data_IF_689809109367
#
_entry.id   IF_689809109367
#
_cell.length_a   1.000
_cell.length_b   1.000
_cell.length_c   1.000
_cell.angle_alpha   90.00
_cell.angle_beta   90.00
_cell.angle_gamma   90.00
#
_symmetry.space_group_name_H-M   'P 1'
#
loop_
_entity.id
_entity.type
_entity.pdbx_description
1 polymer ?
#
# COMPACT_ATOMS: atom_id res chain seq x y z
N UNK A 1 -20.97 -0.83 -4.04
CA UNK A 1 -19.79 -1.58 -4.09
C UNK A 1 -18.69 -0.77 -5.58
N UNK A 2 -17.68 -0.31 -5.79
CA UNK A 2 -16.96 -0.59 -6.97
C UNK A 2 -15.65 -1.29 -6.96
N UNK A 3 -15.36 -1.99 -7.85
CA UNK A 3 -14.29 -2.61 -7.61
C UNK A 3 -13.13 -1.45 -8.82
N UNK A 4 -11.90 -1.94 -7.78
CA UNK A 4 -10.66 -0.92 -8.60
C UNK A 4 -9.77 -1.86 -8.85
N UNK A 5 -9.46 -2.03 -10.17
CA UNK A 5 -8.05 -2.92 -11.15
C UNK A 5 -6.13 -1.68 -10.60
N UNK A 6 -6.06 -1.89 -9.84
CA UNK A 6 -4.84 -1.25 -9.46
C UNK A 6 -3.50 -2.05 -10.31
N UNK A 7 -3.58 -2.20 -11.48
CA UNK A 7 -2.50 -2.33 -12.48
C UNK A 7 -2.60 -1.44 -13.21
N UNK A 8 -1.22 -1.76 -14.05
CA UNK A 8 -0.94 -0.47 -15.40
C UNK A 8 -2.10 -1.00 -16.23
N UNK A 9 -2.52 0.28 -16.84
CA UNK A 9 -3.17 0.71 -18.14
C UNK A 9 -3.29 -0.42 -19.26
N UNK A 10 -2.09 -0.95 -19.45
CA UNK A 10 -1.81 -2.46 -20.44
C UNK A 10 -2.56 -3.64 -19.91
N UNK A 11 -2.01 -3.32 -18.46
CA UNK A 11 -2.53 -5.13 -18.13
C UNK A 11 -3.94 -5.16 -17.85
N UNK A 12 -4.76 -4.12 -17.66
CA UNK A 12 -6.14 -3.77 -17.39
C UNK A 12 -7.22 -3.89 -19.01
N UNK A 13 -6.82 -3.38 -20.02
CA UNK A 13 -7.07 -3.45 -21.25
C UNK A 13 -6.55 -5.01 -21.79
N UNK A 14 -5.69 -5.34 -21.38
CA UNK A 14 -5.93 -7.47 -21.71
C UNK A 14 -6.80 -8.21 -21.11
N UNK A 15 -7.54 -7.43 -20.01
CA UNK A 15 -8.42 -8.57 -19.41
C UNK A 15 -8.07 -7.88 -17.60
N UNK A 16 -9.68 -7.83 -17.02
CA UNK A 16 -9.67 -7.48 -15.72
C UNK A 16 -10.98 -7.78 -15.29
N UNK A 17 -10.99 -7.98 -14.08
CA UNK A 17 -12.41 -8.71 -13.38
C UNK A 17 -13.86 -7.30 -13.42
N UNK A 18 -14.92 -8.15 -14.48
CA UNK A 18 -15.85 -7.61 -15.03
C UNK A 18 -16.01 -5.83 -14.05
N UNK A 19 -17.07 -5.32 -14.63
CA UNK A 19 -16.54 -3.80 -14.20
C UNK A 19 -15.98 -3.18 -13.37
N UNK A 20 -14.62 -3.84 -13.32
CA UNK A 20 -13.52 -3.05 -12.49
C UNK A 20 -13.66 -1.80 -13.42
N UNK A 21 -13.01 -0.44 -12.96
CA UNK A 21 -12.36 0.77 -13.10
C UNK A 21 -11.08 0.78 -12.74
N UNK A 22 -10.15 1.08 -13.44
CA UNK A 22 -8.87 1.28 -13.65
C UNK A 22 -8.28 2.42 -12.97
N UNK A 23 -7.35 2.47 -12.09
CA UNK A 23 -6.38 3.31 -11.36
C UNK A 23 -5.09 2.83 -10.93
N UNK A 24 -3.89 3.51 -11.80
CA UNK A 24 -2.94 3.18 -11.24
C UNK A 24 -2.03 3.74 -10.35
N UNK A 25 -0.69 3.57 -9.96
CA UNK A 25 0.20 3.95 -9.14
C UNK A 25 0.18 5.69 -9.22
N UNK A 26 0.87 5.75 -10.49
CA UNK A 26 1.37 7.31 -11.38
C UNK A 26 -0.20 8.15 -10.82
N UNK A 27 -1.63 7.84 -10.71
CA UNK A 27 -2.76 8.70 -10.97
C UNK A 27 -2.70 8.99 -9.55
N UNK A 28 -2.57 8.81 -8.41
CA UNK A 28 -2.75 8.44 -7.02
C UNK A 28 -0.84 8.92 -6.13
N UNK A 29 -0.04 9.45 -7.09
CA UNK A 29 0.90 9.97 -6.71
C UNK A 29 1.78 10.93 -7.36
N UNK A 30 2.29 11.92 -6.35
CA UNK A 30 3.18 12.98 -7.30
C UNK A 30 4.98 12.96 -7.21
N UNK A 31 5.47 13.77 -7.28
CA UNK A 31 6.65 14.12 -7.62
C UNK A 31 7.09 15.06 -6.87
N UNK A 32 7.53 15.55 -5.76
CA UNK A 32 7.42 16.50 -4.57
C UNK A 32 9.30 16.92 -4.82
N UNK A 33 9.72 18.00 -5.50
CA UNK A 33 11.37 18.15 -5.43
C UNK A 33 11.62 16.87 -6.13
N UNK A 34 12.91 16.44 -4.96
CA UNK A 34 13.37 15.08 -5.79
C UNK A 34 12.99 14.05 -5.57
N UNK A 35 11.57 13.58 -4.12
CA UNK A 35 11.07 12.92 -3.88
C UNK A 35 10.16 12.38 -4.84
N UNK A 36 10.21 10.98 -5.60
CA UNK A 36 8.92 10.34 -6.30
C UNK A 36 8.25 9.59 -5.67
N UNK A 37 6.75 9.26 -5.49
CA UNK A 37 5.88 8.58 -5.40
C UNK A 37 5.20 9.18 -4.42
N UNK A 38 5.43 10.60 -3.37
CA UNK A 38 4.53 10.94 -2.69
C UNK A 38 2.74 10.73 -2.75
N UNK A 39 2.48 10.85 -1.66
CA UNK A 39 0.43 10.86 -1.97
C UNK A 39 0.03 11.83 -2.81
N UNK A 40 -0.41 12.18 -3.50
CA UNK A 40 -1.01 12.77 -4.49
C UNK A 40 -1.89 14.12 -3.53
N UNK A 41 -2.16 15.23 -3.67
CA UNK A 41 -3.16 15.93 -3.01
C UNK A 41 -4.55 15.91 -3.15
N UNK A 42 -5.22 15.88 -1.63
CA UNK A 42 -6.52 15.41 -2.02
C UNK A 42 -7.50 15.80 -2.62
N UNK A 43 -8.02 17.34 -3.15
CA UNK A 43 -8.49 17.76 -4.48
C UNK A 43 -8.13 16.64 -5.83
N UNK A 44 -6.87 16.50 -6.10
CA UNK A 44 -6.39 15.84 -7.13
C UNK A 44 -7.41 13.97 -7.21
N UNK A 45 -7.18 13.47 -6.08
CA UNK A 45 -7.80 12.16 -5.60
C UNK A 45 -9.48 12.24 -6.26
N UNK A 46 -10.07 13.62 -5.44
CA UNK A 46 -11.20 13.42 -5.27
C UNK A 46 -11.93 14.19 -7.00
N UNK A 47 -11.08 14.44 -7.26
CA UNK A 47 -11.65 14.70 -9.12
C UNK A 47 -11.25 13.46 -9.50
N UNK A 48 -9.79 12.65 -9.49
CA UNK A 48 -10.09 11.46 -10.05
C UNK A 48 -11.34 10.47 -9.87
N UNK A 49 -11.48 10.27 -8.64
CA UNK A 49 -12.43 9.16 -8.53
C UNK A 49 -13.37 9.47 -8.96
N UNK A 50 -14.13 11.13 -8.94
CA UNK A 50 -15.38 11.25 -9.02
C UNK A 50 -15.59 11.71 -10.64
N UNK A 51 -14.20 12.01 -11.38
CA UNK A 51 -14.40 11.47 -13.16
C UNK A 51 -14.66 10.18 -13.69
N UNK A 52 -14.06 9.41 -12.50
CA UNK A 52 -14.24 7.44 -12.81
C UNK A 52 -15.85 6.97 -12.07
N UNK A 53 -16.81 7.94 -12.11
CA UNK A 53 -18.00 7.39 -11.14
C UNK A 53 -18.56 6.73 -9.84
N UNK A 54 -16.79 7.47 -8.75
CA UNK A 54 -17.13 7.25 -7.63
C UNK A 54 -17.60 8.32 -7.02
N UNK A 55 -18.62 7.60 -5.84
CA UNK A 55 -19.09 8.61 -5.28
C UNK A 55 -18.60 8.32 -3.64
N UNK A 56 -18.64 9.07 -2.62
CA UNK A 56 -17.99 8.79 -1.28
C UNK A 56 -19.31 7.68 -0.29
N UNK A 57 -20.02 7.74 -0.82
CA UNK A 57 -21.06 6.87 -0.18
C UNK A 57 -20.86 4.75 -0.43
N UNK A 58 -19.84 4.64 -1.64
CA UNK A 58 -19.62 3.44 -2.08
C UNK A 58 -18.32 2.45 -1.50
N UNK A 59 -18.58 1.49 -0.97
CA UNK A 59 -17.53 0.62 -1.09
C UNK A 59 -16.54 0.58 -1.66
N UNK A 60 -15.29 0.19 -1.39
CA UNK A 60 -14.08 0.28 -2.71
C UNK A 60 -13.55 -0.78 -2.20
N UNK A 61 -13.39 -2.01 -3.41
CA UNK A 61 -12.80 -2.84 -3.06
C UNK A 61 -11.48 -3.14 -4.24
N UNK A 62 -10.26 -3.46 -4.00
CA UNK A 62 -9.24 -2.90 -4.83
C UNK A 62 -8.20 -4.28 -4.81
N UNK A 63 -7.93 -4.37 -5.91
CA UNK A 63 -6.94 -5.50 -6.38
C UNK A 63 -5.79 -5.52 -7.37
N UNK A 64 -4.66 -6.67 -7.09
CA UNK A 64 -3.39 -6.01 -7.95
C UNK A 64 -2.97 -7.69 -8.98
N UNK A 65 -1.97 -7.45 -9.28
CA UNK A 65 -1.00 -8.52 -10.07
C UNK A 65 -0.17 -8.76 -9.15
N UNK A 66 0.25 -8.64 -7.97
CA UNK A 66 1.24 -8.28 -6.96
C UNK A 66 1.13 -8.65 -5.95
N UNK A 67 0.71 -9.32 -5.43
CA UNK A 67 0.60 -10.03 -3.86
C UNK A 67 0.04 -8.70 -3.21
N UNK A 68 -1.17 -7.71 -3.71
CA UNK A 68 -1.80 -6.69 -2.83
C UNK A 68 -0.39 -5.92 -2.64
N UNK A 69 0.48 -5.49 -3.21
CA UNK A 69 1.71 -4.48 -2.36
C UNK A 69 1.08 -3.19 -3.63
N UNK A 70 0.69 -3.27 -4.55
CA UNK A 70 0.19 -1.83 -5.29
C UNK A 70 -1.19 -1.30 -4.78
N UNK A 71 -1.79 -2.88 -4.34
CA UNK A 71 -3.33 -2.44 -3.85
C UNK A 71 -3.55 -2.12 -2.14
N UNK A 72 -2.46 -2.26 -1.56
CA UNK A 72 -2.13 -1.89 -0.15
C UNK A 72 -2.17 -0.27 -0.12
N UNK A 73 -1.22 0.13 -1.47
CA UNK A 73 -0.77 1.80 -1.89
C UNK A 73 -2.00 2.40 -2.04
N UNK A 74 -2.73 2.07 -2.32
CA UNK A 74 -4.36 2.69 -2.97
C UNK A 74 -5.20 2.22 -1.52
N UNK A 75 -4.87 1.48 -0.31
CA UNK A 75 -5.90 1.27 0.89
C UNK A 75 -5.38 2.20 1.42
N UNK A 76 -3.89 2.55 1.70
CA UNK A 76 -3.33 3.11 2.55
C UNK A 76 -3.34 5.05 2.25
N UNK A 77 -3.86 4.64 0.74
CA UNK A 77 -3.97 6.48 0.26
C UNK A 77 -4.97 7.01 0.73
N UNK A 78 -6.55 6.23 0.89
CA UNK A 78 -7.33 6.36 1.06
C UNK A 78 -7.81 6.40 2.50
N UNK A 79 -7.06 5.75 3.05
CA UNK A 79 -7.25 5.72 4.81
C UNK A 79 -6.08 6.81 5.22
N UNK A 80 -5.27 7.39 4.73
CA UNK A 80 -4.55 8.81 4.52
C UNK A 80 -5.35 10.09 4.80
N UNK A 81 -6.57 10.01 3.54
CA UNK A 81 -7.77 11.03 3.76
C UNK A 81 -8.67 10.79 4.87
N UNK A 82 -8.56 9.78 5.30
CA UNK A 82 -9.88 9.34 6.25
C UNK A 82 -10.95 8.30 5.79
N UNK A 83 -10.82 8.17 4.30
CA UNK A 83 -12.00 7.80 3.86
C UNK A 83 -11.43 5.70 4.14
N UNK A 84 -12.36 4.84 5.35
CA UNK A 84 -12.00 3.66 5.79
C UNK A 84 -12.89 2.53 5.38
N UNK A 85 -13.69 3.07 4.18
CA UNK A 85 -14.61 2.05 3.23
C UNK A 85 -13.52 1.72 2.19
N UNK A 86 -13.05 1.07 2.76
CA UNK A 86 -11.73 -0.03 1.23
C UNK A 86 -11.06 -1.13 1.85
N UNK A 87 -11.48 -2.06 0.97
CA UNK A 87 -11.21 -3.51 1.56
C UNK A 87 -10.03 -3.91 -0.05
N UNK A 88 -9.14 -4.93 0.58
CA UNK A 88 -8.02 -5.68 -0.65
C UNK A 88 -8.56 -7.18 -0.85
N UNK A 89 -8.42 -7.03 -1.78
CA UNK A 89 -8.86 -8.57 -2.10
C UNK A 89 -7.80 -9.31 -2.06
N UNK A 90 -8.09 -10.68 -1.25
CA UNK A 90 -6.89 -11.48 -0.94
C UNK A 90 -6.46 -12.42 -1.93
N UNK A 91 -5.63 -12.14 -2.79
CA UNK A 91 -4.94 -12.85 -3.66
C UNK A 91 -4.68 -11.90 -4.81
N UNK A 92 -4.35 -12.21 -5.74
CA UNK A 92 -4.34 -11.64 -7.34
C UNK A 92 -5.30 -11.85 -8.77
N UNK A 93 -4.81 -11.09 -9.86
CA UNK A 93 -5.57 -10.84 -10.89
C UNK A 93 -5.42 -12.79 -11.20
N UNK A 94 -3.71 -13.06 -11.14
CA UNK A 94 -3.18 -14.16 -12.06
C UNK A 94 -4.52 -15.49 -11.07
N UNK A 95 -4.69 -15.35 -9.63
CA UNK A 95 -5.44 -16.14 -9.05
C UNK A 95 -6.63 -16.30 -9.97
N UNK A 96 -7.71 -14.63 -9.53
CA UNK A 96 -8.91 -14.93 -10.10
C UNK A 96 -8.85 -15.91 -11.69
N UNK A 97 -8.06 -15.50 -12.66
CA UNK A 97 -7.74 -15.88 -14.32
C UNK A 97 -8.02 -17.83 -13.77
N UNK A 98 -6.40 -17.93 -12.97
CA UNK A 98 -6.76 -19.97 -12.48
C UNK A 98 -7.65 -20.37 -12.19
N UNK A 99 -8.67 -19.73 -11.45
CA UNK A 99 -9.94 -20.36 -11.19
C UNK A 99 -11.05 -20.44 -12.76
N UNK A 100 -10.65 -19.79 -13.11
CA UNK A 100 -11.61 -19.73 -14.55
C UNK A 100 -12.37 -19.05 -14.43
N UNK A 101 -12.81 -17.54 -13.21
CA UNK A 101 -13.45 -16.46 -13.30
C UNK A 101 -13.76 -15.45 -14.12
N UNK A 102 -15.19 -15.48 -14.38
CA UNK A 102 -15.09 -14.08 -15.48
C UNK A 102 -14.49 -13.10 -15.51
N UNK A 103 -13.82 -12.57 -16.87
CA UNK A 103 -12.39 -11.77 -17.15
C UNK A 103 -13.74 -10.61 -18.40
N UNK A 104 -13.33 -9.35 -18.36
CA UNK A 104 -13.60 -8.95 -19.28
C UNK A 104 -12.62 -7.72 -19.83
N UNK A 105 -12.90 -7.30 -20.92
CA UNK A 105 -11.96 -6.07 -22.11
C UNK A 105 -13.18 -5.18 -22.22
N UNK A 106 -14.15 -4.35 -21.75
CA UNK A 106 -14.70 -3.60 -22.03
C UNK A 106 -14.34 -2.47 -20.94
N UNK A 107 -13.55 -1.56 -21.26
CA UNK A 107 -13.31 0.08 -20.58
C UNK A 107 -14.70 0.25 -19.61
N UNK A 108 -14.64 -0.23 -18.62
CA UNK A 108 -16.23 0.57 -17.70
C UNK A 108 -16.22 2.39 -18.19
N UNK A 109 -17.20 2.45 -18.54
CA UNK A 109 -18.14 3.40 -19.14
C UNK A 109 -18.69 4.04 -17.58
N UNK A 110 -18.51 5.15 -16.75
CA UNK A 110 -19.80 5.64 -15.48
C UNK A 110 -19.79 6.87 -15.73
N UNK A 111 -20.57 7.41 -15.31
CA UNK A 111 -21.12 9.06 -15.25
C UNK A 111 -20.52 9.65 -14.11
N UNK A 112 -19.92 10.65 -14.77
CA UNK A 112 -19.14 11.35 -13.44
C UNK A 112 -19.82 12.01 -12.63
N UNK A 113 -19.27 11.62 -11.09
CA UNK A 113 -20.23 11.96 -9.72
C UNK A 113 -19.08 12.91 -9.31
N UNK A 114 -19.54 13.10 -8.01
CA UNK A 114 -18.57 13.83 -6.86
C UNK A 114 -18.18 12.91 -5.84
N UNK A 115 -16.73 12.95 -5.73
CA UNK A 115 -15.90 11.98 -4.27
C UNK A 115 -15.55 12.76 -3.57
N UNK A 116 -15.78 13.30 -2.32
CA UNK A 116 -15.01 14.06 -1.10
C UNK A 116 -15.13 13.07 -0.07
N UNK A 117 -13.65 13.42 0.18
CA UNK A 117 -13.09 12.46 1.41
C UNK A 117 -13.77 12.99 2.42
N UNK A 118 -13.83 12.61 3.72
CA UNK A 118 -14.40 12.71 4.71
C UNK A 118 -13.50 14.11 5.63
N UNK A 119 -14.27 14.94 6.42
CA UNK A 119 -13.56 16.13 7.32
C UNK A 119 -12.69 15.53 8.43
N UNK A 120 -11.28 15.31 7.78
CA UNK A 120 -10.45 14.03 8.72
C UNK A 120 -9.57 15.43 8.83
N UNK A 121 -8.93 15.66 10.28
CA UNK A 121 -7.14 15.98 10.14
C UNK A 121 -6.23 15.10 10.38
N UNK A 122 -7.07 14.04 10.21
CA UNK A 122 -5.76 12.84 10.85
C UNK A 122 -5.26 11.84 9.51
N UNK A 123 -4.03 12.31 9.28
CA UNK A 123 -3.16 11.75 8.44
C UNK A 123 -2.81 9.94 9.25
N UNK A 124 -3.48 9.61 9.06
CA UNK A 124 -3.93 8.21 9.46
C UNK A 124 -3.13 7.29 8.63
N UNK A 125 -1.76 6.57 9.45
CA UNK A 125 -0.91 5.63 9.43
C UNK A 125 0.31 6.28 8.76
N UNK A 126 0.56 7.26 8.93
CA UNK A 126 1.27 8.45 7.96
C UNK A 126 2.83 8.83 9.47
N UNK A 127 4.02 8.68 8.81
CA UNK A 127 4.99 9.17 9.67
C UNK A 127 6.06 10.56 8.72
N UNK A 128 6.26 11.01 9.63
CA UNK A 128 7.17 12.44 9.15
C UNK A 128 8.30 11.49 8.90
N UNK A 129 9.11 12.75 8.62
CA UNK A 129 10.90 12.80 8.58
C UNK A 129 10.78 13.28 9.94
N UNK A 130 10.37 13.70 11.01
CA UNK A 130 10.64 13.82 12.56
C UNK A 130 10.13 12.77 12.74
N UNK A 131 9.18 12.04 13.06
CA UNK A 131 8.79 11.13 13.61
C UNK A 131 10.13 9.77 13.31
N UNK A 132 10.50 9.73 11.83
CA UNK A 132 11.78 8.57 11.55
C UNK A 132 13.01 8.99 12.89
N UNK A 133 13.29 10.55 12.84
CA UNK A 133 14.62 11.19 13.56
C UNK A 133 14.23 10.55 14.81
N UNK A 134 13.08 10.81 15.79
CA UNK A 134 12.95 10.58 16.73
C UNK A 134 12.84 9.28 16.78
N UNK A 135 12.48 8.12 16.27
CA UNK A 135 12.83 6.74 16.03
C UNK A 135 13.87 6.51 16.51
N UNK A 136 15.46 7.22 15.83
CA UNK A 136 16.53 6.65 15.43
C UNK A 136 16.75 6.59 17.59
N UNK A 137 16.37 7.48 18.78
CA UNK A 137 16.67 7.46 19.74
C UNK A 137 15.66 6.88 20.52
N UNK A 138 14.53 7.15 20.44
CA UNK A 138 13.09 6.27 21.30
C UNK A 138 13.17 4.77 20.89
N UNK A 139 13.50 3.93 21.91
CA UNK A 139 13.25 2.61 21.81
C UNK A 139 11.83 2.20 21.88
N UNK A 140 11.03 3.20 22.42
CA UNK A 140 9.30 2.65 22.01
C UNK A 140 8.57 2.54 20.72
N UNK A 141 9.80 2.65 20.07
CA UNK A 141 9.22 3.04 18.11
C UNK A 141 10.31 2.11 17.51
N UNK A 142 9.39 1.45 16.44
CA UNK A 142 10.68 0.16 15.80
C UNK A 142 10.49 0.84 14.39
N UNK A 143 11.62 0.99 13.98
CA UNK A 143 11.62 1.26 12.24
C UNK A 143 11.90 -0.03 11.35
N UNK A 144 11.37 0.04 10.56
CA UNK A 144 10.91 -1.62 10.06
C UNK A 144 11.38 -1.01 8.10
N UNK A 145 12.45 -1.36 7.69
CA UNK A 145 12.72 -1.48 6.35
C UNK A 145 12.38 -2.87 5.94
N UNK A 146 11.42 -2.30 4.58
CA UNK A 146 10.51 -3.55 3.89
C UNK A 146 10.75 -3.77 2.56
N UNK A 147 12.25 -3.44 2.11
CA UNK A 147 12.99 -3.78 1.19
C UNK A 147 13.78 -5.43 1.49
N UNK A 148 14.10 -5.52 -0.43
CA UNK A 148 14.56 -6.74 0.09
C UNK A 148 15.97 -6.55 1.16
N UNK A 149 16.57 -7.94 1.52
CA UNK A 149 17.68 -8.08 2.31
C UNK A 149 18.92 -7.03 1.34
N UNK A 150 19.43 -7.42 0.06
CA UNK A 150 20.25 -6.54 -0.32
C UNK A 150 20.42 -5.28 -0.43
N UNK A 151 19.41 -5.02 -0.63
CA UNK A 151 18.57 -3.30 -0.42
C UNK A 151 19.46 -2.51 0.82
N UNK A 152 18.54 -3.35 1.86
CA UNK A 152 18.82 -3.06 3.36
C UNK A 152 20.34 -3.23 3.65
N UNK A 153 20.91 -4.37 3.18
CA UNK A 153 22.23 -4.31 3.47
C UNK A 153 23.10 -3.26 2.20
N UNK A 154 22.68 -2.43 1.18
CA UNK A 154 23.55 -1.53 0.36
C UNK A 154 24.44 -2.34 -0.16
N UNK A 155 23.74 -3.70 -0.77
CA UNK A 155 24.69 -4.54 -1.86
C UNK A 155 23.87 -4.11 -3.28
N UNK A 156 22.94 -3.63 -3.42
CA UNK A 156 21.49 -3.19 -4.61
C UNK A 156 21.82 -1.88 -3.86
N UNK A 157 21.89 -1.03 -5.41
CA UNK A 157 21.21 0.39 -5.26
C UNK A 157 20.27 0.36 -6.39
N UNK A 158 19.10 0.37 -6.32
CA UNK A 158 17.85 1.07 -6.99
C UNK A 158 17.71 2.09 -7.28
N UNK A 159 16.69 2.01 -9.01
CA UNK A 159 16.96 3.16 -9.64
C UNK A 159 15.74 4.02 -8.41
N UNK A 160 16.95 5.29 -8.55
CA UNK A 160 15.93 6.23 -7.54
C UNK A 160 16.54 6.41 -6.42
N UNK A 161 17.02 5.71 -5.73
CA UNK A 161 17.50 5.67 -4.33
C UNK A 161 19.15 6.25 -5.09
N UNK A 162 19.33 7.88 -3.82
CA UNK A 162 20.40 8.40 -3.60
C UNK A 162 21.85 7.62 -3.22
N UNK A 163 21.61 6.88 -2.90
CA UNK A 163 22.66 6.05 -1.85
C UNK A 163 22.23 4.91 -1.23
N UNK A 164 23.29 3.42 -1.12
CA UNK A 164 23.10 2.61 -0.94
C UNK A 164 22.98 2.40 0.70
N UNK A 165 22.45 1.45 1.40
CA UNK A 165 22.75 0.94 2.97
C UNK A 165 20.64 1.32 3.49
N UNK A 166 20.82 1.91 4.73
CA UNK A 166 19.56 2.06 5.21
C UNK A 166 19.43 2.71 6.27
N UNK A 167 18.25 3.23 6.70
CA UNK A 167 18.10 3.95 8.05
C UNK A 167 19.14 3.76 9.56
N UNK A 168 19.57 4.44 9.89
CA UNK A 168 20.31 3.41 11.25
C UNK A 168 19.48 2.76 12.16
N UNK A 169 19.79 1.78 13.06
CA UNK A 169 18.73 1.23 13.69
C UNK A 169 17.35 0.50 13.30
N UNK A 170 17.17 0.45 11.56
CA UNK A 170 16.20 -0.33 11.54
C UNK A 170 16.22 -1.37 11.34
N UNK A 171 15.24 -2.22 11.08
CA UNK A 171 15.24 -3.63 11.34
C UNK A 171 14.99 -3.89 9.84
N UNK A 172 15.40 -5.05 9.26
CA UNK A 172 14.82 -5.84 7.70
C UNK A 172 13.24 -6.59 8.31
N UNK A 173 12.72 -6.39 7.67
CA UNK A 173 11.58 -7.68 7.19
C UNK A 173 10.83 -7.29 5.86
N UNK A 174 11.48 -8.30 4.59
CA UNK A 174 10.83 -8.03 3.19
C UNK A 174 9.38 -7.69 3.16
N UNK A 175 9.06 -6.95 2.68
CA UNK A 175 6.70 -6.99 2.40
C UNK A 175 6.79 -8.82 1.71
N UNK A 176 7.19 -9.12 1.24
CA UNK A 176 6.98 -10.64 0.55
C UNK A 176 6.83 -11.55 1.54
N UNK A 177 7.26 -11.21 2.42
CA UNK A 177 7.58 -12.59 3.41
C UNK A 177 5.77 -12.56 3.99
N UNK A 178 5.32 -11.60 3.88
CA UNK A 178 3.46 -12.07 4.29
C UNK A 178 2.94 -12.14 3.28
N UNK A 179 3.47 -13.11 1.93
CA UNK A 179 2.78 -13.51 1.17
C UNK A 179 3.01 -15.24 0.97
N UNK A 180 2.16 -15.69 -0.18
CA UNK A 180 2.20 -17.13 -0.32
C UNK A 180 2.48 -17.11 -1.40
N UNK A 181 3.91 -17.79 -2.21
CA UNK A 181 4.17 -16.98 -3.68
C UNK A 181 3.47 -18.43 -4.27
N UNK A 182 3.34 -19.49 -3.66
CA UNK A 182 2.79 -20.82 -4.68
C UNK A 182 1.08 -20.80 -3.86
N UNK A 183 0.62 -20.12 -3.60
CA UNK A 183 -1.00 -19.82 -3.32
C UNK A 183 -1.57 -18.80 -3.81
N UNK A 184 -1.49 -18.24 -4.97
CA UNK A 184 -2.04 -17.13 -5.74
C UNK A 184 -1.50 -15.97 -4.78
N UNK A 185 -0.59 -15.47 -4.62
CA UNK A 185 -0.21 -14.09 -3.80
C UNK A 185 -1.30 -14.05 -2.78
N UNK A 186 -1.31 -14.75 -1.89
CA UNK A 186 -2.45 -14.36 -0.91
C UNK A 186 -1.60 -14.30 0.35
N UNK A 187 -2.09 -13.17 1.36
CA UNK A 187 -1.53 -13.09 2.68
C UNK A 187 -1.29 -14.44 3.57
N UNK A 188 -0.27 -14.98 3.97
CA UNK A 188 -0.24 -15.95 5.59
C UNK A 188 -1.01 -15.83 6.07
N UNK A 189 -0.90 -16.90 6.96
CA UNK A 189 -2.20 -16.88 8.16
C UNK A 189 -1.92 -15.65 9.32
N UNK A 190 -3.07 -15.48 9.59
CA UNK A 190 -2.71 -14.85 10.50
C UNK A 190 -2.03 -14.84 11.56
N UNK A 191 -1.49 -16.18 11.87
CA UNK A 191 -1.27 -16.66 13.16
C UNK A 191 0.52 -16.87 12.81
N UNK A 192 0.50 -16.56 10.98
CA UNK A 192 2.44 -17.08 10.74
C UNK A 192 3.31 -15.69 11.00
N UNK A 193 1.71 -14.03 10.05
CA UNK A 193 1.93 -13.39 10.13
C UNK A 193 2.47 -12.29 11.49
N UNK A 194 1.77 -12.52 12.51
CA UNK A 194 1.86 -12.53 13.69
C UNK A 194 3.06 -12.99 14.52
N UNK A 195 3.48 -14.25 13.86
CA UNK A 195 4.93 -15.35 14.47
C UNK A 195 6.23 -13.94 13.69
N UNK A 196 5.77 -13.94 12.56
CA UNK A 196 7.12 -13.27 11.78
C UNK A 196 7.36 -11.82 12.38
N UNK A 197 6.25 -10.91 12.73
CA UNK A 197 6.22 -9.82 13.51
C UNK A 197 6.68 -9.55 15.04
N UNK A 198 6.45 -10.81 15.55
CA UNK A 198 7.02 -10.74 16.99
C UNK A 198 8.59 -11.79 17.02
N UNK A 199 8.80 -12.22 15.91
CA UNK A 199 10.30 -12.65 16.07
C UNK A 199 11.42 -11.57 15.49
N UNK A 200 10.54 -10.36 14.77
CA UNK A 200 11.56 -8.79 14.84
C UNK A 200 11.24 -8.12 15.86
N UNK A 201 10.74 -8.51 17.10
CA UNK A 201 10.32 -7.59 18.40
C UNK A 201 8.87 -6.65 18.52
N UNK A 202 8.47 -6.60 17.47
CA UNK A 202 6.78 -5.76 17.25
C UNK A 202 5.64 -6.46 18.15
N UNK A 203 5.45 -5.85 19.01
CA UNK A 203 4.18 -5.95 20.07
C UNK A 203 3.28 -4.90 19.58
N UNK A 204 2.27 -4.98 20.24
CA UNK A 204 1.26 -4.78 20.42
C UNK A 204 1.38 -2.99 21.18
N UNK A 205 2.38 -2.69 22.27
CA UNK A 205 2.70 -1.33 22.99
C UNK A 205 3.62 -1.11 22.03
N UNK A 206 4.16 -1.30 21.39
CA UNK A 206 5.18 -0.50 20.40
C UNK A 206 4.56 0.65 19.15
N UNK A 207 4.99 1.49 18.88
CA UNK A 207 5.13 1.85 17.77
C UNK A 207 5.86 1.65 16.29
N UNK A 208 5.24 1.21 15.21
CA UNK A 208 6.07 1.02 14.27
C UNK A 208 6.17 1.91 13.16
N UNK A 209 7.02 2.03 12.76
CA UNK A 209 7.54 3.14 11.04
C UNK A 209 8.38 2.29 10.09
N UNK A 210 6.97 2.05 9.08
CA UNK A 210 7.62 1.03 7.30
C UNK A 210 8.00 1.99 6.79
N UNK A 211 9.10 1.89 6.10
CA UNK A 211 9.79 2.26 4.91
C UNK A 211 9.94 1.68 4.16
N UNK A 212 10.25 1.73 2.67
CA UNK A 212 10.91 1.07 1.63
C UNK A 212 11.85 2.05 0.89
N UNK A 213 11.42 2.17 -0.33
CA UNK A 213 12.00 2.97 -1.74
C UNK A 213 11.21 4.46 -2.20
N UNK A 214 9.35 3.90 -1.80
CA UNK A 214 9.09 4.54 -2.27
C UNK A 214 7.43 4.84 -1.57
N UNK A 215 7.29 4.08 -0.68
CA UNK A 215 6.09 4.25 0.55
C UNK A 215 5.30 3.00 -0.32
N UNK A 216 5.68 2.48 -1.03
CA UNK A 216 4.36 1.02 -1.44
C UNK A 216 4.24 -0.21 -1.08
N UNK A 217 5.41 -0.65 -1.14
CA UNK A 217 6.02 -2.14 -0.10
C UNK A 217 5.85 -1.50 1.39
N UNK A 218 6.13 -0.75 1.91
CA UNK A 218 5.59 -0.15 3.51
C UNK A 218 4.31 -0.11 3.56
N UNK A 219 3.53 0.63 2.69
CA UNK A 219 2.50 0.48 2.88
C UNK A 219 1.88 -1.09 2.61
N UNK A 220 1.95 -1.81 2.20
CA UNK A 220 1.69 -3.37 2.14
C UNK A 220 1.86 -3.80 3.93
N UNK A 221 3.05 -3.29 4.30
CA UNK A 221 3.50 -3.96 5.52
C UNK A 221 2.70 -3.34 7.03
N UNK A 222 2.03 -1.91 6.74
CA UNK A 222 1.22 -1.21 7.42
C UNK A 222 -0.43 -1.47 7.42
N UNK A 223 -0.54 -2.09 5.81
CA UNK A 223 -1.74 -2.72 5.82
C UNK A 223 -2.06 -4.15 6.83
N UNK A 224 -1.04 -5.30 6.20
CA UNK A 224 -0.83 -6.32 7.27
C UNK A 224 -0.47 -6.13 8.65
N UNK A 225 -0.19 -5.12 9.62
CA UNK A 225 -0.19 -4.97 10.61
C UNK A 225 -1.20 -4.21 11.38
N UNK A 226 -1.77 -2.87 10.88
CA UNK A 226 -2.28 -2.67 11.11
C UNK A 226 -4.05 -2.93 10.88
N UNK A 227 -4.32 -3.53 9.33
CA UNK A 227 -5.94 -4.21 9.11
C UNK A 227 -5.92 -5.35 9.58
N UNK A 228 -5.26 -6.89 8.97
CA UNK A 228 -5.21 -7.99 9.21
C UNK A 228 -4.90 -8.61 10.56
N UNK A 229 -3.80 -7.62 11.45
CA UNK A 229 -3.51 -8.02 12.99
C UNK A 229 -3.97 -7.14 14.07
N UNK A 230 -4.52 -5.96 13.49
CA UNK A 230 -5.26 -4.96 14.29
C UNK A 230 -4.18 -4.40 15.01
N UNK A 231 -3.23 -4.17 14.91
CA UNK A 231 -2.32 -3.50 15.73
C UNK A 231 -2.69 -1.59 15.10
N UNK A 232 -2.33 -0.49 16.42
CA UNK A 232 -3.20 0.73 16.11
C UNK A 232 -1.81 1.26 16.03
N UNK A 233 -0.77 1.33 16.22
CA UNK A 233 0.11 2.22 16.99
C UNK A 233 1.38 1.86 15.21
N UNK A 234 0.77 2.12 13.98
CA UNK A 234 1.66 1.57 12.98
C UNK A 234 1.39 2.85 11.79
N UNK A 235 3.26 3.09 10.93
CA UNK A 235 2.65 4.69 10.23
C UNK A 235 3.32 3.97 9.18
N UNK A 236 2.94 4.15 7.60
CA UNK A 236 4.21 4.49 6.76
C UNK A 236 4.63 5.36 6.11
N UNK A 237 6.20 5.74 6.46
CA UNK A 237 7.09 7.17 6.25
C UNK A 237 7.29 7.19 4.73
N UNK A 238 6.25 7.70 4.01
CA UNK A 238 5.77 7.95 2.48
C UNK A 238 7.09 8.43 1.88
N UNK A 239 7.91 9.43 2.78
CA UNK A 239 9.18 9.68 1.99
C UNK A 239 10.62 8.76 1.50
N UNK A 240 10.72 7.47 2.56
CA UNK A 240 11.14 6.37 2.58
C UNK A 240 12.41 7.03 2.31
N UNK A 241 13.41 5.81 1.00
CA UNK A 241 14.72 6.01 1.25
C UNK A 241 15.10 6.60 -0.01
#
# INVERSE_FOLDING_TARGET
IVLIDFREENAYNEGHIPRAINIYRKDITITEGEIRGIVAPQAMLEDLLGSLGVDSSKQLIVYDGRGACEAARFWWTMNYYGFTDVRVLNGDYNLWVSKAYPIDKEVASNQTTKFVFPESTIEQYSATKEDVIKALTDTSIIIVDTRTIEEYRGVVLKKGAKRQGRIPGSINLDWANSIHFNDGLKFKSLKDLLYDFKNIGITKDKEVIFYCQSGTRSAHSVFVLAELLGFKKVKNYDGSW
#
